data_IF_897263243538
#
_entry.id   IF_897263243538
#
_cell.length_a   1.000
_cell.length_b   1.000
_cell.length_c   1.000
_cell.angle_alpha   90.00
_cell.angle_beta   90.00
_cell.angle_gamma   90.00
#
_symmetry.space_group_name_H-M   'P 1'
#
loop_
_entity.id
_entity.type
_entity.pdbx_description
1 polymer ?
#
# COMPACT_ATOMS: atom_id res chain seq x y z
N UNK A 1 16.52 33.36 15.46
CA UNK A 1 15.59 32.31 14.92
C UNK A 1 15.04 32.00 13.90
N UNK A 2 15.07 31.28 12.59
CA UNK A 2 14.35 31.37 11.88
C UNK A 2 13.60 30.42 12.09
N UNK A 3 12.25 31.60 11.97
CA UNK A 3 10.62 30.68 12.15
C UNK A 3 10.30 29.42 11.32
N UNK A 4 10.10 28.19 11.97
CA UNK A 4 9.98 26.90 11.43
C UNK A 4 8.70 27.22 10.65
N UNK A 5 8.96 27.22 9.44
CA UNK A 5 8.10 26.60 8.50
C UNK A 5 7.00 25.61 8.35
N UNK A 6 5.64 25.88 8.59
CA UNK A 6 4.90 24.82 8.92
C UNK A 6 4.99 24.07 7.25
N UNK A 7 5.04 22.71 7.64
CA UNK A 7 4.68 21.18 7.09
C UNK A 7 3.38 21.44 6.17
N UNK A 8 3.89 21.06 4.82
CA UNK A 8 3.19 20.87 3.49
C UNK A 8 2.61 19.48 3.18
N UNK A 9 1.58 19.13 3.62
CA UNK A 9 0.73 17.79 3.23
C UNK A 9 -0.03 18.20 1.85
N UNK A 10 0.54 16.74 0.98
CA UNK A 10 -0.35 16.83 -0.32
C UNK A 10 -0.82 15.68 -0.73
N UNK A 11 -2.01 15.41 -0.32
CA UNK A 11 -2.84 14.08 -0.84
C UNK A 11 -2.92 14.22 -2.89
N UNK A 12 -2.84 12.44 -2.84
CA UNK A 12 -2.72 12.30 -4.08
C UNK A 12 -4.50 11.76 -3.91
N UNK A 13 -5.08 12.62 -5.34
CA UNK A 13 -6.88 12.73 -4.68
C UNK A 13 -7.41 11.29 -5.41
N UNK A 14 -6.67 10.99 -6.42
CA UNK A 14 -7.51 9.88 -7.55
C UNK A 14 -6.83 8.53 -6.56
N UNK A 15 -5.31 8.28 -5.96
CA UNK A 15 -4.92 6.98 -5.40
C UNK A 15 -5.97 6.84 -4.48
N UNK A 16 -6.67 8.36 -3.53
CA UNK A 16 -7.15 7.76 -2.56
C UNK A 16 -9.15 7.28 -2.71
N UNK A 17 -9.43 7.91 -3.96
CA UNK A 17 -10.35 8.07 -4.52
C UNK A 17 -10.94 6.40 -5.24
N UNK A 18 -9.97 5.79 -5.80
CA UNK A 18 -9.78 4.61 -5.99
C UNK A 18 -9.35 3.62 -5.15
N UNK A 19 -9.18 3.87 -4.10
CA UNK A 19 -8.43 2.71 -2.91
C UNK A 19 -9.85 2.62 -2.07
N UNK A 20 -10.48 3.87 -1.91
CA UNK A 20 -11.69 4.01 -0.93
C UNK A 20 -12.98 3.24 -2.13
N UNK A 21 -12.97 3.38 -3.50
CA UNK A 21 -14.00 2.12 -4.15
C UNK A 21 -13.54 1.02 -3.98
N UNK A 22 -12.70 0.73 -4.45
CA UNK A 22 -11.97 -0.47 -3.93
C UNK A 22 -12.20 -0.98 -2.97
N UNK A 23 -12.17 -0.98 -1.51
CA UNK A 23 -12.50 -1.41 -0.76
C UNK A 23 -14.06 -1.83 -0.19
N UNK A 24 -14.77 -0.72 -1.11
CA UNK A 24 -16.49 -1.76 -0.89
C UNK A 24 -16.89 -1.68 -1.79
N UNK A 25 -16.03 -2.79 -3.06
CA UNK A 25 -16.27 -3.20 -4.26
C UNK A 25 -17.38 -4.56 -4.21
N UNK A 26 -17.02 -5.31 -3.50
CA UNK A 26 -17.56 -6.45 -2.55
C UNK A 26 -19.07 -5.68 -1.71
N UNK A 27 -19.34 -4.68 -1.52
CA UNK A 27 -20.29 -4.30 -1.22
C UNK A 27 -20.17 -3.02 -0.47
N UNK A 28 -20.96 -2.47 -1.96
CA UNK A 28 -20.86 -0.95 -2.48
C UNK A 28 -22.34 -0.02 -1.14
N UNK A 29 -21.65 1.20 -0.88
CA UNK A 29 -22.51 1.61 -0.03
C UNK A 29 -23.53 2.54 -0.89
N UNK A 30 -24.56 2.48 -0.82
CA UNK A 30 -25.72 3.09 -1.57
C UNK A 30 -26.65 4.09 -0.98
N UNK A 31 -26.87 5.21 -1.34
CA UNK A 31 -28.13 5.71 -0.47
C UNK A 31 -29.31 5.75 -1.16
N UNK A 32 -30.10 6.26 -0.24
CA UNK A 32 -32.02 5.78 -1.15
C UNK A 32 -32.45 6.08 -2.92
N UNK A 33 -31.55 6.93 -3.32
CA UNK A 33 -31.25 7.40 -4.80
C UNK A 33 -31.09 6.11 -5.39
N UNK A 34 -30.08 5.10 -5.22
CA UNK A 34 -29.09 4.20 -5.54
C UNK A 34 -27.77 4.17 -6.11
N UNK A 35 -27.30 5.91 -5.58
CA UNK A 35 -26.26 6.13 -6.12
C UNK A 35 -24.76 5.71 -5.03
N UNK A 36 -24.02 5.25 -5.53
CA UNK A 36 -22.93 4.75 -5.16
C UNK A 36 -21.92 5.81 -4.28
N UNK A 37 -21.68 5.40 -2.94
CA UNK A 37 -21.17 6.80 -2.10
C UNK A 37 -19.84 5.97 -1.38
N UNK A 38 -19.44 4.69 -1.71
CA UNK A 38 -18.18 4.39 -1.14
C UNK A 38 -16.68 4.99 -1.19
N UNK A 39 -16.49 5.42 -2.24
CA UNK A 39 -15.31 6.22 -2.52
C UNK A 39 -15.48 7.92 -1.96
N UNK A 40 -16.61 8.20 -1.79
CA UNK A 40 -17.16 9.46 -0.70
C UNK A 40 -16.74 9.15 0.85
N UNK A 41 -17.50 7.77 1.40
CA UNK A 41 -17.67 7.55 2.30
C UNK A 41 -15.66 7.46 2.65
N UNK A 42 -15.03 6.65 2.15
CA UNK A 42 -14.04 6.01 1.79
C UNK A 42 -13.08 7.12 1.92
N UNK A 43 -12.95 8.59 1.33
CA UNK A 43 -12.23 8.90 1.20
C UNK A 43 -12.12 10.21 2.83
N UNK A 44 -13.55 10.51 2.77
CA UNK A 44 -13.56 11.47 4.18
C UNK A 44 -13.35 11.02 5.44
N UNK A 45 -13.59 9.40 5.30
CA UNK A 45 -13.37 8.28 6.58
C UNK A 45 -11.48 8.79 7.13
N UNK A 46 -10.58 8.68 5.30
CA UNK A 46 -9.53 8.78 5.62
C UNK A 46 -8.80 9.78 5.99
N UNK A 47 -9.62 11.23 5.62
CA UNK A 47 -9.12 12.59 5.75
C UNK A 47 -9.64 13.13 6.74
N UNK A 48 -10.30 12.63 7.68
CA UNK A 48 -10.82 12.27 8.86
C UNK A 48 -9.66 12.20 10.11
N UNK A 49 -9.44 11.06 9.72
CA UNK A 49 -8.28 10.34 10.73
C UNK A 49 -7.17 11.01 10.24
N UNK A 50 -6.36 11.29 9.41
CA UNK A 50 -5.31 11.93 8.76
C UNK A 50 -5.14 13.39 9.46
N UNK A 51 -6.56 14.34 9.25
CA UNK A 51 -6.35 15.63 10.06
C UNK A 51 -6.44 15.66 11.54
N UNK A 52 -7.22 14.55 12.41
CA UNK A 52 -6.51 13.93 13.90
C UNK A 52 -5.88 13.61 14.09
N UNK A 53 -4.83 12.67 13.53
CA UNK A 53 -3.53 12.26 13.96
C UNK A 53 -2.48 13.34 13.62
N UNK A 54 -2.19 13.88 12.21
CA UNK A 54 -1.32 14.82 11.84
C UNK A 54 -1.58 16.33 11.99
N UNK A 55 -2.76 16.54 12.27
CA UNK A 55 -3.16 18.32 12.41
C UNK A 55 -2.48 19.41 11.67
N UNK A 56 -2.77 19.20 9.91
CA UNK A 56 -1.90 19.83 9.14
C UNK A 56 -2.39 21.21 9.07
N UNK A 57 -1.61 22.11 9.26
CA UNK A 57 -2.18 23.73 8.70
C UNK A 57 -1.92 23.91 7.51
N UNK A 58 -1.11 23.22 6.67
CA UNK A 58 -0.98 23.43 4.95
C UNK A 58 -1.25 22.01 4.74
N UNK A 59 -2.34 21.95 3.90
CA UNK A 59 -2.71 20.62 3.28
C UNK A 59 -4.02 20.95 1.86
N UNK A 60 -3.35 20.25 0.57
CA UNK A 60 -3.64 20.65 -0.29
C UNK A 60 -4.41 18.62 -1.24
N UNK A 61 -5.02 18.93 -1.54
CA UNK A 61 -5.52 17.41 -2.13
C UNK A 61 -5.35 18.11 -3.97
N UNK A 62 -4.37 17.28 -4.23
CA UNK A 62 -3.69 17.13 -6.15
C UNK A 62 -4.88 16.08 -6.70
N UNK A 63 -4.89 16.56 -7.73
CA UNK A 63 -6.35 15.88 -9.13
C UNK A 63 -5.76 15.73 -10.58
N UNK A 64 -5.88 14.48 -10.88
CA UNK A 64 -5.36 14.34 -12.58
C UNK A 64 -5.60 15.44 -13.56
N UNK A 65 -5.46 15.56 -14.07
CA UNK A 65 -5.58 16.48 -15.71
C UNK A 65 -7.34 15.18 -15.93
N UNK A 66 -8.27 16.45 -16.38
CA UNK A 66 -9.62 15.89 -17.32
C UNK A 66 -9.13 15.12 -18.69
N UNK A 67 -7.72 15.95 -19.26
CA UNK A 67 -7.76 15.77 -20.66
C UNK A 67 -6.34 14.99 -20.55
N UNK A 68 -6.01 14.25 -22.16
CA UNK A 68 -4.84 13.72 -21.88
C UNK A 68 -3.31 15.12 -22.10
N UNK A 69 -2.64 14.18 -21.37
CA UNK A 69 -1.26 15.08 -20.64
C UNK A 69 0.03 14.79 -21.82
N UNK A 70 1.08 15.56 -21.65
CA UNK A 70 2.45 15.32 -22.30
C UNK A 70 3.23 14.20 -22.62
N UNK A 71 2.49 13.10 -21.36
CA UNK A 71 3.22 11.78 -21.60
C UNK A 71 2.06 11.18 -22.86
N UNK A 72 0.93 11.37 -23.48
CA UNK A 72 0.33 10.81 -24.20
C UNK A 72 0.63 11.20 -25.56
N UNK A 73 0.80 12.41 -25.85
CA UNK A 73 2.00 13.12 -26.89
C UNK A 73 3.32 12.35 -27.06
N UNK A 74 3.82 12.16 -26.06
CA UNK A 74 5.64 11.13 -25.97
C UNK A 74 4.86 9.60 -26.47
N UNK A 75 4.47 9.10 -26.09
CA UNK A 75 4.20 7.72 -26.11
C UNK A 75 2.33 7.40 -26.12
N UNK A 76 1.96 7.36 -27.25
CA UNK A 76 0.45 6.89 -27.34
C UNK A 76 -0.33 5.64 -26.61
N UNK A 77 0.70 5.03 -25.90
CA UNK A 77 0.43 3.14 -25.98
C UNK A 77 0.37 3.55 -24.47
N UNK A 78 0.58 4.97 -24.07
CA UNK A 78 0.88 5.45 -22.18
C UNK A 78 -0.10 4.96 -21.32
N UNK A 79 -0.45 4.16 -20.37
CA UNK A 79 -1.57 4.04 -19.65
C UNK A 79 -2.66 3.39 -20.71
N UNK A 80 -2.37 3.12 -21.80
CA UNK A 80 -3.69 2.20 -22.60
C UNK A 80 -4.15 0.89 -22.24
N UNK A 81 -3.43 0.20 -21.64
CA UNK A 81 -3.77 -1.12 -20.78
C UNK A 81 -4.52 -0.76 -19.83
N UNK A 82 -4.76 0.61 -19.09
CA UNK A 82 -5.51 0.92 -17.64
C UNK A 82 -6.55 0.18 -18.42
N UNK A 83 -7.64 -0.22 -17.17
CA UNK A 83 -9.25 -0.75 -17.32
C UNK A 83 -9.84 0.51 -17.05
N UNK A 84 -11.04 1.06 -17.75
CA UNK A 84 -12.14 2.53 -17.72
C UNK A 84 -12.39 2.01 -16.18
N UNK A 85 -12.16 3.61 -15.72
CA UNK A 85 -12.70 3.56 -14.32
C UNK A 85 -14.35 3.33 -14.49
N UNK A 86 -14.68 2.23 -13.31
CA UNK A 86 -16.11 2.04 -13.46
C UNK A 86 -16.93 3.54 -13.30
N UNK A 87 -17.73 3.71 -14.13
CA UNK A 87 -18.76 5.06 -14.40
C UNK A 87 -19.57 5.49 -13.10
N UNK A 88 -19.99 4.42 -11.96
CA UNK A 88 -20.53 4.67 -10.67
C UNK A 88 -19.22 5.23 -9.66
N UNK A 89 -18.20 5.11 -10.19
CA UNK A 89 -16.49 5.64 -9.60
C UNK A 89 -16.54 7.16 -10.11
N UNK A 90 -16.53 7.32 -11.39
CA UNK A 90 -16.03 9.05 -11.84
C UNK A 90 -17.42 9.48 -11.57
N UNK A 91 -19.05 8.94 -11.39
CA UNK A 91 -19.93 9.71 -11.12
C UNK A 91 -19.97 10.37 -9.17
N UNK A 92 -18.42 9.86 -8.89
CA UNK A 92 -18.63 10.36 -7.03
C UNK A 92 -17.29 10.98 -7.02
N UNK A 93 -16.33 11.26 -8.03
CA UNK A 93 -15.56 12.44 -8.26
C UNK A 93 -16.04 13.70 -8.16
N UNK A 94 -17.25 14.24 -8.75
CA UNK A 94 -17.69 15.66 -8.53
C UNK A 94 -18.22 15.99 -7.11
N UNK A 95 -18.54 14.91 -6.60
CA UNK A 95 -19.38 15.31 -5.01
C UNK A 95 -17.98 15.39 -4.09
N UNK A 96 -16.97 14.53 -4.41
CA UNK A 96 -15.87 14.94 -3.44
C UNK A 96 -15.45 16.10 -3.12
N UNK A 97 -15.27 16.35 -5.18
CA UNK A 97 -15.13 18.16 -5.28
C UNK A 97 -15.72 19.28 -4.27
N UNK A 98 -17.38 18.74 -4.42
CA UNK A 98 -18.12 19.51 -3.55
C UNK A 98 -18.04 19.97 -2.43
N UNK A 99 -17.65 18.51 -1.74
CA UNK A 99 -17.93 18.54 -0.28
C UNK A 99 -16.21 19.27 0.39
N UNK A 100 -14.91 18.82 -0.95
CA UNK A 100 -13.95 19.47 -0.35
C UNK A 100 -13.81 21.13 -0.57
N UNK A 101 -15.06 21.54 -1.34
CA UNK A 101 -15.02 23.11 -1.63
C UNK A 101 -16.10 23.47 -0.33
N UNK A 102 -16.76 22.93 0.49
CA UNK A 102 -17.61 23.29 1.08
C UNK A 102 -17.02 23.23 2.77
N UNK A 103 -15.78 22.26 2.87
CA UNK A 103 -14.87 22.71 3.91
C UNK A 103 -13.63 23.17 3.39
N UNK A 104 -13.75 24.12 2.49
CA UNK A 104 -13.10 24.59 2.15
C UNK A 104 -11.44 24.20 1.96
N UNK A 105 -11.53 22.80 1.65
CA UNK A 105 -10.00 22.74 1.19
C UNK A 105 -9.45 22.69 -0.33
N UNK A 106 -8.39 23.07 -0.23
CA UNK A 106 -7.34 23.70 -1.37
C UNK A 106 -7.42 22.47 -2.58
N UNK A 107 -8.20 22.30 -3.53
CA UNK A 107 -7.89 21.27 -4.59
C UNK A 107 -7.07 21.98 -6.01
N UNK A 108 -6.05 21.32 -6.22
CA UNK A 108 -4.93 21.75 -7.09
C UNK A 108 -5.42 20.56 -8.10
N UNK A 109 -5.84 21.51 -9.84
CA UNK A 109 -5.41 20.54 -10.67
C UNK A 109 -4.96 21.30 -12.30
N UNK A 110 -4.51 21.01 -12.87
CA UNK A 110 -3.74 21.73 -14.35
C UNK A 110 -3.64 20.61 -15.37
N UNK A 111 -4.67 21.38 -16.29
CA UNK A 111 -4.83 20.56 -17.61
C UNK A 111 -3.81 20.27 -18.05
N UNK A 112 -3.59 18.82 -19.10
CA UNK A 112 -2.13 18.74 -20.01
C UNK A 112 -1.08 18.10 -18.41
N UNK A 113 -1.09 17.96 -17.16
CA UNK A 113 -0.26 17.64 -16.01
C UNK A 113 -1.23 16.44 -15.40
N UNK A 114 -0.35 15.63 -15.08
CA UNK A 114 -0.82 14.77 -13.87
C UNK A 114 -0.56 15.37 -12.19
N UNK A 115 -1.48 14.52 -11.37
CA UNK A 115 -1.49 14.86 -10.38
C UNK A 115 0.02 14.67 -9.70
N UNK A 116 0.85 13.52 -9.84
CA UNK A 116 1.86 13.52 -9.76
C UNK A 116 2.82 14.33 -9.95
N UNK A 117 2.76 15.37 -11.13
CA UNK A 117 3.63 16.52 -11.75
C UNK A 117 3.21 17.77 -10.71
N UNK A 118 2.25 17.73 -10.14
CA UNK A 118 1.60 19.10 -9.76
C UNK A 118 2.04 18.64 -7.93
N UNK A 119 2.75 17.32 -7.47
CA UNK A 119 3.09 17.17 -6.35
C UNK A 119 4.27 17.45 -6.45
N UNK A 120 5.19 17.17 -7.58
CA UNK A 120 6.89 17.65 -7.75
C UNK A 120 6.76 18.87 -7.33
N UNK A 121 5.95 20.23 -8.24
CA UNK A 121 6.13 21.26 -8.23
C UNK A 121 6.25 21.67 -7.05
N UNK A 122 4.82 21.49 -5.52
CA UNK A 122 4.97 21.95 -4.76
C UNK A 122 6.19 21.11 -4.00
N UNK A 123 6.73 19.92 -3.95
CA UNK A 123 7.95 18.82 -3.16
C UNK A 123 8.85 20.14 -3.74
N UNK A 124 9.49 20.65 -4.64
CA UNK A 124 10.74 21.40 -5.62
C UNK A 124 10.10 22.78 -4.51
N UNK A 125 9.30 23.29 -4.32
CA UNK A 125 8.88 24.65 -3.67
C UNK A 125 9.25 24.19 -2.18
N UNK A 126 8.86 23.18 -1.72
CA UNK A 126 9.23 23.13 -0.08
C UNK A 126 10.75 22.96 0.60
N UNK A 127 11.09 21.87 -1.12
CA UNK A 127 12.90 22.07 -0.74
C UNK A 127 13.41 23.27 -1.01
N UNK A 128 13.54 23.93 -1.98
CA UNK A 128 14.01 25.03 -2.54
C UNK A 128 13.69 26.23 -0.97
N UNK A 129 12.69 26.09 0.30
CA UNK A 129 12.42 26.79 1.13
C UNK A 129 13.07 26.31 2.39
N UNK A 130 13.21 25.26 2.65
CA UNK A 130 13.66 24.12 3.46
C UNK A 130 12.20 24.07 4.61
N UNK A 131 11.35 23.93 4.03
CA UNK A 131 9.93 23.22 4.20
C UNK A 131 9.61 21.63 4.64
N UNK A 132 9.63 21.31 5.50
CA UNK A 132 8.88 19.92 5.40
C UNK A 132 7.49 19.48 4.57
N UNK A 133 7.77 18.35 3.50
CA UNK A 133 6.50 17.83 2.98
C UNK A 133 6.32 16.65 2.98
N UNK A 134 5.34 16.14 3.43
CA UNK A 134 4.56 15.20 3.37
C UNK A 134 3.74 14.72 2.33
N UNK A 135 4.07 13.52 1.30
CA UNK A 135 3.74 13.13 0.35
C UNK A 135 2.43 12.06 0.62
N UNK A 136 0.96 11.81 0.94
CA UNK A 136 0.44 10.97 1.20
C UNK A 136 -0.43 10.30 -0.24
N UNK A 137 0.59 9.18 -0.51
CA UNK A 137 0.29 8.47 -1.63
C UNK A 137 0.89 6.89 -1.77
N UNK A 138 0.14 6.26 -2.22
CA UNK A 138 0.75 4.76 -2.22
C UNK A 138 1.51 4.67 -3.70
N UNK A 139 1.65 5.34 -4.21
CA UNK A 139 2.54 5.38 -5.57
C UNK A 139 4.05 5.64 -5.53
N UNK A 140 4.69 4.61 -5.95
CA UNK A 140 6.39 4.60 -6.08
C UNK A 140 6.99 5.49 -6.83
N UNK A 141 6.12 6.25 -7.95
CA UNK A 141 6.86 7.31 -8.82
C UNK A 141 7.02 8.39 -7.89
N UNK A 142 6.45 8.89 -7.57
CA UNK A 142 6.61 10.22 -6.43
C UNK A 142 8.00 9.72 -4.93
N UNK A 143 8.42 8.39 -5.43
CA UNK A 143 9.44 8.10 -4.36
C UNK A 143 10.83 8.83 -4.57
N UNK A 144 11.12 9.04 -6.11
CA UNK A 144 11.83 10.04 -6.37
C UNK A 144 12.06 11.15 -6.05
N UNK A 145 10.81 11.60 -5.55
CA UNK A 145 10.81 13.20 -4.67
C UNK A 145 11.39 13.46 -3.53
N UNK A 146 11.41 11.83 -2.88
CA UNK A 146 12.24 12.11 -0.94
C UNK A 146 13.58 12.43 -1.03
N UNK A 147 13.60 13.03 0.05
CA UNK A 147 14.72 14.00 0.18
C UNK A 147 14.54 15.61 0.83
N UNK A 148 15.67 16.16 1.17
CA UNK A 148 15.33 17.36 1.45
C UNK A 148 14.27 18.04 2.16
N UNK A 149 13.69 17.16 2.94
CA UNK A 149 12.65 17.54 3.94
C UNK A 149 11.05 16.60 3.33
N UNK A 150 11.57 16.07 2.05
CA UNK A 150 10.54 15.93 1.23
C UNK A 150 10.11 14.02 1.65
N UNK A 151 9.20 13.80 2.93
CA UNK A 151 8.68 12.31 2.52
C UNK A 151 7.38 11.82 1.77
N UNK A 152 7.58 10.60 2.11
CA UNK A 152 6.15 9.78 1.88
C UNK A 152 5.44 9.53 2.61
N UNK A 153 3.91 9.57 3.04
CA UNK A 153 3.39 8.97 3.66
C UNK A 153 2.28 8.11 3.13
N UNK A 154 2.95 6.62 2.83
CA UNK A 154 2.51 5.01 2.35
C UNK A 154 1.06 5.30 3.11
N UNK A 155 0.12 5.17 2.60
CA UNK A 155 -0.92 4.09 3.62
C UNK A 155 -0.63 2.88 3.60
N UNK A 156 -1.10 2.21 5.05
CA UNK A 156 -0.71 0.74 5.49
C UNK A 156 -1.90 0.58 6.43
N UNK A 157 -2.39 -0.89 5.90
CA UNK A 157 -3.45 -1.58 6.73
C UNK A 157 -4.63 -0.60 7.98
N UNK A 158 -4.32 0.55 7.26
CA UNK A 158 -5.12 1.33 8.63
C UNK A 158 -4.28 2.84 8.79
N UNK A 159 -3.08 2.65 8.86
CA UNK A 159 -2.09 3.19 9.31
C UNK A 159 -1.17 3.88 8.18
N UNK A 160 -0.29 5.14 8.43
CA UNK A 160 0.39 5.75 7.58
C UNK A 160 1.89 5.21 8.08
N UNK A 161 2.61 4.66 6.93
CA UNK A 161 3.69 4.63 6.92
C UNK A 161 4.62 5.73 6.48
N UNK A 162 6.09 6.65 7.11
CA UNK A 162 6.43 7.37 6.77
C UNK A 162 7.76 6.92 6.38
N UNK A 163 8.33 7.30 4.67
CA UNK A 163 9.18 6.54 4.06
C UNK A 163 10.00 8.07 3.52
N UNK A 164 11.18 8.21 4.30
CA UNK A 164 12.27 9.06 4.39
C UNK A 164 13.50 8.11 3.14
N UNK A 165 14.51 9.31 3.06
CA UNK A 165 15.52 8.49 1.66
C UNK A 165 16.27 7.18 2.19
N UNK A 166 16.95 6.85 3.57
CA UNK A 166 16.83 5.51 4.31
C UNK A 166 16.30 4.79 3.53
N UNK A 167 14.47 4.64 4.07
CA UNK A 167 13.67 3.76 4.06
C UNK A 167 13.39 3.53 2.55
N UNK A 168 13.80 4.12 1.60
CA UNK A 168 13.23 4.16 -0.16
C UNK A 168 14.48 3.14 -0.31
N UNK A 169 16.09 3.11 0.11
CA UNK A 169 16.88 2.54 -0.13
C UNK A 169 16.64 1.22 0.48
N UNK A 170 16.20 0.94 1.64
CA UNK A 170 16.29 -0.27 2.35
C UNK A 170 14.42 -1.11 1.19
N UNK A 171 13.57 -0.56 0.84
CA UNK A 171 12.48 -1.29 0.63
C UNK A 171 13.17 -1.39 -0.53
N UNK A 172 13.91 -0.58 -1.91
CA UNK A 172 13.43 -0.63 -3.41
C UNK A 172 15.03 -1.06 -3.84
N UNK A 173 16.20 -1.13 -2.71
CA UNK A 173 17.51 -1.24 -3.48
C UNK A 173 18.11 -0.74 -4.08
N UNK A 174 17.00 0.53 -4.21
CA UNK A 174 18.32 1.97 -4.54
C UNK A 174 17.79 3.04 -4.24
N UNK A 175 18.24 4.48 -4.13
CA UNK A 175 18.13 5.42 -3.67
C UNK A 175 16.82 6.11 -4.00
N UNK A 176 16.27 7.23 -3.73
CA UNK A 176 15.53 8.02 -4.81
C UNK A 176 15.79 8.94 -5.39
N UNK A 177 17.17 9.53 -5.74
CA UNK A 177 17.54 9.55 -6.97
C UNK A 177 18.04 8.66 -8.05
N UNK A 178 17.91 7.34 -7.93
CA UNK A 178 17.72 6.23 -8.68
C UNK A 178 16.87 5.56 -8.90
N UNK A 179 15.07 6.20 -8.64
CA UNK A 179 14.16 5.98 -8.79
C UNK A 179 13.66 6.00 -10.53
N UNK A 180 13.81 6.88 -10.75
CA UNK A 180 13.73 6.98 -12.27
C UNK A 180 14.33 6.22 -13.35
N UNK A 181 15.82 5.94 -12.71
CA UNK A 181 16.40 4.83 -13.87
C UNK A 181 15.73 3.64 -13.31
N UNK A 182 15.77 3.15 -11.86
CA UNK A 182 15.29 2.09 -11.92
C UNK A 182 13.92 1.46 -12.54
N UNK A 183 13.15 2.37 -12.52
CA UNK A 183 12.11 2.70 -13.48
C UNK A 183 11.93 2.48 -14.73
N UNK A 184 13.03 3.18 -15.30
CA UNK A 184 13.31 3.44 -16.58
C UNK A 184 14.19 1.44 -17.35
N UNK A 185 14.54 0.95 -16.11
CA UNK A 185 15.53 -0.38 -16.78
C UNK A 185 13.82 -1.33 -16.85
N UNK A 186 13.32 -1.39 -15.49
CA UNK A 186 12.24 -2.24 -15.36
C UNK A 186 11.15 -2.15 -15.81
N UNK A 187 10.86 -0.91 -16.34
CA UNK A 187 9.52 -0.67 -16.59
C UNK A 187 8.38 -0.46 -15.66
N UNK A 188 7.11 -0.09 -16.16
CA UNK A 188 5.78 -0.31 -15.26
C UNK A 188 4.48 -0.58 -16.30
N UNK A 189 4.32 -2.03 -15.65
CA UNK A 189 2.96 -2.73 -16.58
C UNK A 189 1.69 -1.57 -16.29
N UNK A 190 1.65 -0.76 -15.11
CA UNK A 190 0.43 0.04 -14.53
C UNK A 190 0.04 0.76 -15.47
N UNK A 191 1.07 1.36 -16.23
CA UNK A 191 1.29 2.55 -17.34
C UNK A 191 2.19 2.58 -18.45
N UNK A 192 1.68 0.83 -18.44
CA UNK A 192 2.38 0.50 -20.19
C UNK A 192 4.01 0.63 -20.36
N UNK A 193 5.04 1.76 -19.15
CA UNK A 193 6.02 1.90 -19.52
C UNK A 193 6.77 1.02 -19.61
N UNK A 194 7.75 0.99 -20.93
CA UNK A 194 8.32 -0.55 -21.96
C UNK A 194 9.31 -1.26 -20.82
N UNK A 195 10.00 -0.22 -19.95
CA UNK A 195 11.54 -0.07 -19.53
C UNK A 195 12.39 -1.09 -20.75
N UNK A 196 13.55 -1.97 -20.03
CA UNK A 196 14.75 -2.73 -20.56
C UNK A 196 13.88 -4.39 -20.32
N UNK A 197 12.95 -5.15 -21.62
CA UNK A 197 12.34 -5.78 -21.79
C UNK A 197 13.46 -7.47 -21.42
N UNK A 198 13.22 -8.00 -19.83
CA UNK A 198 13.70 -9.04 -19.70
C UNK A 198 14.39 -8.50 -18.39
N UNK A 199 15.05 -6.96 -17.99
CA UNK A 199 15.37 -6.15 -16.73
C UNK A 199 14.48 -6.42 -16.03
N UNK A 200 14.28 -7.32 -14.68
CA UNK A 200 13.06 -7.34 -13.60
C UNK A 200 14.08 -6.29 -12.60
N UNK A 201 13.50 -6.17 -10.84
CA UNK A 201 13.61 -5.30 -10.17
C UNK A 201 15.19 -5.82 -9.70
N UNK A 202 15.36 -7.06 -9.50
CA UNK A 202 16.96 -7.34 -9.08
C UNK A 202 18.05 -7.14 -9.61
N UNK A 203 17.68 -7.15 -11.22
CA UNK A 203 18.80 -6.67 -12.53
C UNK A 203 18.90 -5.38 -12.27
N UNK A 204 18.06 -4.54 -12.44
CA UNK A 204 18.02 -2.89 -12.33
C UNK A 204 18.59 -2.50 -11.00
N UNK A 205 18.13 -3.51 -9.70
CA UNK A 205 18.91 -2.79 -8.34
C UNK A 205 20.41 -3.11 -8.88
N UNK A 206 21.31 -4.39 -8.91
CA UNK A 206 22.51 -4.47 -9.01
C UNK A 206 23.16 -3.58 -10.18
N UNK A 207 22.39 -3.21 -10.75
CA UNK A 207 22.92 -2.51 -12.48
C UNK A 207 23.05 -1.07 -12.07
N UNK A 208 22.09 -0.53 -10.90
CA UNK A 208 22.48 1.19 -10.53
C UNK A 208 23.43 0.73 -8.91
N UNK A 209 23.52 -0.40 -8.46
CA UNK A 209 24.49 0.13 -7.42
C UNK A 209 25.96 -0.11 -8.46
N UNK A 210 25.89 -0.83 -9.07
CA UNK A 210 27.51 -1.10 -9.77
C UNK A 210 27.86 0.07 -10.47
N UNK A 211 26.85 0.96 -11.38
CA UNK A 211 27.04 1.82 -12.38
C UNK A 211 26.28 3.40 -11.96
N UNK A 212 25.64 3.40 -10.79
CA UNK A 212 25.10 4.29 -10.49
C UNK A 212 23.88 4.81 -11.62
N UNK A 213 23.91 5.27 -12.59
CA UNK A 213 23.13 5.87 -13.35
C UNK A 213 22.20 4.89 -14.76
N UNK A 214 21.44 5.13 -15.38
CA UNK A 214 20.76 4.42 -16.71
C UNK A 214 22.54 4.84 -17.80
N UNK A 215 22.79 6.17 -17.51
CA UNK A 215 23.90 6.75 -18.43
C UNK A 215 25.03 5.86 -17.85
N UNK A 216 25.41 5.57 -16.85
CA UNK A 216 26.64 4.48 -16.51
C UNK A 216 26.30 3.21 -16.89
N UNK A 217 25.65 2.55 -16.76
CA UNK A 217 24.48 1.18 -17.20
C UNK A 217 25.19 1.01 -18.59
N UNK A 218 25.02 2.27 -19.68
CA UNK A 218 24.81 1.97 -21.05
C UNK A 218 26.65 2.93 -21.71
N UNK A 219 27.14 3.49 -20.69
CA UNK A 219 29.00 3.53 -20.72
C UNK A 219 29.85 2.07 -19.99
N UNK A 220 29.29 1.78 -19.63
CA UNK A 220 29.81 0.09 -19.05
C UNK A 220 29.91 -0.85 -20.17
N UNK A 221 28.99 -0.79 -21.02
CA UNK A 221 28.42 -2.25 -21.40
C UNK A 221 29.49 -3.25 -22.01
N UNK A 222 30.85 -2.57 -22.15
CA UNK A 222 31.81 -3.82 -21.85
C UNK A 222 31.65 -5.21 -20.66
N UNK A 223 31.22 -4.56 -19.54
CA UNK A 223 31.64 -4.65 -17.78
C UNK A 223 30.50 -6.07 -17.90
N UNK A 224 29.23 -5.72 -18.24
CA UNK A 224 28.11 -6.50 -18.22
C UNK A 224 28.07 -7.79 -18.62
N UNK A 225 27.37 -8.52 -18.35
CA UNK A 225 26.99 -10.74 -18.91
C UNK A 225 26.69 -10.24 -20.17
N UNK A 226 26.96 -11.02 -20.90
CA UNK A 226 26.62 -10.81 -22.63
C UNK A 226 24.82 -11.39 -22.79
N UNK A 227 23.89 -11.79 -21.28
CA UNK A 227 22.74 -11.45 -21.93
C UNK A 227 22.08 -10.64 -21.27
N UNK A 228 22.87 -9.83 -20.53
CA UNK A 228 22.43 -8.35 -20.02
C UNK A 228 22.90 -7.52 -20.90
N UNK A 229 23.79 -7.40 -21.86
CA UNK A 229 24.34 -6.74 -22.94
C UNK A 229 23.31 -6.71 -24.11
N UNK A 230 22.54 -7.94 -24.77
CA UNK A 230 21.78 -7.77 -25.62
C UNK A 230 20.78 -7.26 -25.61
N UNK A 231 20.05 -7.78 -24.29
CA UNK A 231 18.67 -6.85 -23.38
C UNK A 231 18.56 -5.43 -23.58
N UNK A 232 19.58 -4.55 -22.97
CA UNK A 232 20.17 -3.33 -23.27
C UNK A 232 20.28 -3.02 -24.18
N UNK A 233 21.02 -3.24 -25.08
CA UNK A 233 21.23 -2.69 -26.47
C UNK A 233 20.17 -2.91 -27.30
N UNK A 234 18.81 -4.02 -27.50
CA UNK A 234 17.93 -4.60 -28.02
C UNK A 234 16.54 -3.71 -27.54
N UNK A 235 17.12 -2.88 -26.58
CA UNK A 235 16.05 -2.27 -26.00
C UNK A 235 16.56 -0.46 -25.64
N UNK A 236 17.10 -0.20 -26.30
CA UNK A 236 17.88 1.37 -25.84
C UNK A 236 17.08 2.35 -25.56
N UNK A 237 16.52 2.46 -26.88
CA UNK A 237 15.57 3.30 -26.97
C UNK A 237 14.61 3.46 -25.81
N UNK A 238 13.67 2.16 -25.65
CA UNK A 238 12.85 2.09 -24.63
C UNK A 238 13.20 2.45 -23.53
N UNK A 239 14.41 2.28 -22.70
CA UNK A 239 14.58 2.12 -21.36
C UNK A 239 15.13 3.79 -21.74
N UNK A 240 15.26 4.60 -22.72
CA UNK A 240 15.26 6.22 -22.49
C UNK A 240 14.18 7.10 -22.66
N UNK A 241 12.90 6.41 -23.24
CA UNK A 241 11.88 6.84 -23.58
C UNK A 241 11.39 6.64 -21.84
N UNK A 242 11.23 5.58 -21.42
CA UNK A 242 10.96 4.85 -20.56
C UNK A 242 11.08 5.70 -19.14
N UNK A 243 12.10 6.10 -19.13
CA UNK A 243 12.91 8.03 -18.41
C UNK A 243 12.44 8.78 -18.70
N UNK A 244 11.89 9.46 -19.66
CA UNK A 244 11.39 10.56 -20.09
C UNK A 244 10.10 9.79 -19.42
N UNK A 245 9.28 9.16 -19.84
CA UNK A 245 8.02 9.31 -19.07
C UNK A 245 7.71 9.11 -17.98
N UNK A 246 8.72 8.25 -16.93
CA UNK A 246 8.88 8.15 -15.23
C UNK A 246 8.76 9.90 -14.97
N UNK A 247 9.82 10.47 -15.23
CA UNK A 247 10.61 12.02 -14.78
C UNK A 247 9.18 12.72 -14.72
N UNK A 248 9.16 13.10 -13.88
CA UNK A 248 8.16 13.87 -12.77
C UNK A 248 8.68 15.43 -13.20
N UNK A 249 7.31 16.46 -13.84
CA UNK A 249 7.64 17.56 -14.40
C UNK A 249 7.26 18.45 -13.55
N UNK A 250 8.07 19.67 -13.20
CA UNK A 250 7.62 20.88 -11.96
C UNK A 250 8.18 22.12 -12.68
N UNK A 251 8.64 22.32 -13.72
CA UNK A 251 8.74 23.36 -14.72
C UNK A 251 7.62 23.80 -15.66
N UNK A 252 6.73 23.85 -14.66
CA UNK A 252 5.31 24.46 -15.82
C UNK A 252 4.72 25.99 -15.27
N UNK A 253 4.23 26.41 -16.09
CA UNK A 253 3.76 27.59 -15.61
C UNK A 253 2.73 28.07 -14.37
N UNK A 254 2.77 26.89 -13.13
CA UNK A 254 1.94 26.94 -12.11
C UNK A 254 2.47 28.42 -11.04
N UNK A 255 1.52 29.10 -10.64
CA UNK A 255 2.61 29.81 -9.57
C UNK A 255 2.20 29.76 -8.26
N UNK A 256 1.35 28.56 -7.81
CA UNK A 256 0.74 28.74 -6.47
C UNK A 256 1.94 28.73 -5.73
N UNK A 257 1.89 28.63 -4.25
CA UNK A 257 3.00 28.75 -3.28
C UNK A 257 2.43 27.41 -2.27
N UNK A 258 2.64 27.23 -1.02
CA UNK A 258 2.88 26.30 -0.35
C UNK A 258 1.56 27.09 0.73
N UNK A 259 2.41 28.23 1.01
CA UNK A 259 0.73 29.14 1.89
C UNK A 259 -0.61 29.12 1.02
N UNK A 260 -0.70 29.06 -0.15
CA UNK A 260 -2.55 29.24 -0.89
C UNK A 260 -2.85 27.79 0.07
N UNK A 261 -2.14 26.94 0.18
CA UNK A 261 -3.05 25.38 0.70
C UNK A 261 -3.28 25.46 2.00
N UNK A 262 -3.40 26.59 3.12
CA UNK A 262 -3.64 27.12 4.27
C UNK A 262 -4.67 26.45 4.12
N UNK A 263 -5.34 25.48 5.44
CA UNK A 263 -6.47 24.99 6.51
C UNK A 263 -6.71 25.66 7.65
N UNK A 264 -6.76 27.09 7.74
CA UNK A 264 -7.33 27.83 8.63
C UNK A 264 -8.56 28.37 8.35
N UNK A 265 -8.77 28.11 7.57
CA UNK A 265 -10.27 28.76 7.17
C UNK A 265 -11.62 27.32 7.44
N UNK A 266 -10.60 25.99 7.64
CA UNK A 266 -11.45 24.69 7.59
C UNK A 266 -12.87 24.86 7.84
N UNK A 267 -13.68 24.32 7.24
CA UNK A 267 -15.20 24.44 7.82
C UNK A 267 -15.88 23.00 7.51
N UNK A 268 -15.48 22.65 9.10
CA UNK A 268 -16.29 20.89 8.79
C UNK A 268 -17.49 20.72 8.71
N UNK A 269 -18.31 22.10 8.98
CA UNK A 269 -19.46 21.57 9.36
C UNK A 269 -20.35 22.31 8.21
N UNK A 270 -20.01 22.59 7.09
CA UNK A 270 -20.67 22.70 5.78
C UNK A 270 -20.17 21.77 4.96
N UNK A 271 -18.80 21.33 4.95
CA UNK A 271 -18.75 19.69 4.33
C UNK A 271 -19.82 18.74 4.91
N UNK A 272 -19.89 18.77 6.43
CA UNK A 272 -20.35 17.70 6.83
C UNK A 272 -21.99 17.63 6.72
N UNK A 273 -22.97 18.64 6.25
CA UNK A 273 -24.08 19.60 5.44
C UNK A 273 -23.97 18.90 4.19
N UNK A 274 -23.06 18.56 3.39
CA UNK A 274 -22.89 17.94 1.66
C UNK A 274 -22.85 16.52 2.73
N UNK A 275 -21.96 16.13 3.20
CA UNK A 275 -21.84 14.60 3.24
C UNK A 275 -23.41 14.11 3.24
N UNK A 276 -23.97 14.59 4.55
CA UNK A 276 -25.93 14.75 4.92
C UNK A 276 -26.17 14.28 4.12
N UNK A 277 -26.74 15.17 2.66
CA UNK A 277 -27.43 15.34 1.72
C UNK A 277 -26.92 14.01 0.70
N UNK A 278 -25.98 13.15 0.94
CA UNK A 278 -25.71 12.48 0.24
C UNK A 278 -25.72 10.69 1.25
N UNK A 279 -26.38 10.99 2.34
CA UNK A 279 -26.60 10.18 3.13
C UNK A 279 -25.59 9.23 3.89
N UNK A 280 -24.25 9.69 4.06
CA UNK A 280 -23.01 9.78 4.34
C UNK A 280 -23.01 10.27 5.84
N UNK A 281 -23.96 9.71 6.88
CA UNK A 281 -24.19 10.25 8.01
C UNK A 281 -23.30 10.05 8.95
N UNK A 282 -22.66 8.85 8.96
CA UNK A 282 -21.73 8.58 10.28
C UNK A 282 -20.33 9.59 10.28
N UNK A 283 -19.96 9.82 8.77
CA UNK A 283 -18.54 10.84 8.90
C UNK A 283 -19.36 12.10 8.85
N UNK A 284 -20.10 12.15 8.40
CA UNK A 284 -20.91 14.10 8.78
C UNK A 284 -20.74 14.32 10.21
N UNK A 285 -21.25 13.39 10.65
CA UNK A 285 -21.42 13.05 12.22
C UNK A 285 -19.76 13.63 12.80
N UNK A 286 -18.97 12.49 12.40
CA UNK A 286 -17.45 13.33 12.86
C UNK A 286 -17.01 14.30 12.76
N UNK A 287 -16.90 14.83 11.60
CA UNK A 287 -16.88 16.46 10.73
C UNK A 287 -17.65 17.48 11.90
N UNK A 288 -18.47 16.76 11.97
CA UNK A 288 -19.47 18.23 13.26
C UNK A 288 -19.01 17.83 14.86
N UNK A 289 -18.19 16.95 14.79
CA UNK A 289 -17.95 16.92 16.27
C UNK A 289 -19.25 16.20 17.27
N UNK A 290 -20.39 15.67 16.38
CA UNK A 290 -21.31 15.00 17.50
C UNK A 290 -21.18 13.18 16.89
N UNK A 291 -20.20 12.75 16.81
CA UNK A 291 -19.65 11.48 16.98
C UNK A 291 -19.16 11.49 18.50
N UNK A 292 -20.15 10.75 19.19
CA UNK A 292 -19.67 10.29 20.42
C UNK A 292 -18.50 9.89 20.82
N UNK A 293 -17.76 10.57 21.91
CA UNK A 293 -16.32 10.21 22.86
C UNK A 293 -16.64 8.25 23.12
N UNK A 294 -17.88 7.62 22.56
CA UNK A 294 -17.73 6.36 22.85
C UNK A 294 -16.67 5.35 21.91
N UNK A 295 -15.95 5.53 21.27
CA UNK A 295 -15.13 5.19 20.68
C UNK A 295 -13.42 4.63 21.32
N UNK A 296 -14.12 4.45 22.72
CA UNK A 296 -13.16 4.48 23.64
C UNK A 296 -13.73 2.82 24.52
N UNK A 297 -13.95 2.01 23.79
CA UNK A 297 -14.07 0.59 24.12
C UNK A 297 -14.45 -0.44 22.61
N UNK A 298 -14.21 -0.17 21.68
CA UNK A 298 -14.54 -1.42 20.63
C UNK A 298 -13.81 -0.73 19.67
N UNK A 299 -12.73 -1.11 19.11
CA UNK A 299 -11.76 -1.50 17.93
C UNK A 299 -12.71 -2.33 17.38
N UNK A 300 -13.66 -2.14 16.50
CA UNK A 300 -14.09 -3.20 15.94
C UNK A 300 -13.66 -2.73 14.71
N UNK A 301 -12.48 -2.59 14.30
CA UNK A 301 -12.14 -2.63 13.11
C UNK A 301 -13.19 -3.62 12.13
N UNK A 302 -13.79 -2.77 11.12
CA UNK A 302 -14.44 -3.41 10.37
C UNK A 302 -13.07 -3.60 9.35
N UNK A 303 -12.16 -4.68 9.87
CA UNK A 303 -11.71 -5.13 8.91
C UNK A 303 -12.12 -5.56 7.03
N UNK A 304 -12.77 -4.68 6.40
CA UNK A 304 -13.02 -4.61 5.03
C UNK A 304 -11.66 -5.50 4.81
N UNK A 305 -11.98 -6.74 4.76
CA UNK A 305 -10.41 -7.57 3.71
C UNK A 305 -11.04 -6.92 2.49
N UNK A 306 -9.98 -6.39 2.23
CA UNK A 306 -9.92 -5.94 0.62
C UNK A 306 -9.84 -7.18 -0.29
N UNK A 307 -10.69 -7.59 -0.90
CA UNK A 307 -10.10 -7.89 -1.87
C UNK A 307 -9.06 -7.66 -3.04
N UNK A 308 -8.01 -8.60 -2.79
CA UNK A 308 -6.93 -8.37 -3.58
C UNK A 308 -7.31 -8.47 -5.46
N UNK A 309 -7.25 -7.34 -5.90
CA UNK A 309 -7.16 -6.50 -7.10
C UNK A 309 -5.54 -6.86 -7.51
N UNK A 310 -5.40 -8.05 -7.83
CA UNK A 310 -4.37 -8.37 -8.55
C UNK A 310 -3.49 -7.45 -9.12
N UNK A 311 -2.68 -6.72 -8.56
CA UNK A 311 -1.87 -5.60 -9.35
C UNK A 311 -0.76 -6.62 -9.39
N UNK A 312 -0.04 -6.82 -9.97
CA UNK A 312 1.10 -7.50 -10.31
C UNK A 312 1.82 -7.42 -9.82
N UNK A 313 2.62 -7.36 -8.21
CA UNK A 313 3.80 -7.51 -7.92
C UNK A 313 4.96 -8.55 -8.60
N UNK A 314 4.76 -8.49 -9.59
CA UNK A 314 5.63 -9.72 -10.05
C UNK A 314 7.23 -9.37 -10.32
N UNK A 315 7.88 -10.11 -9.27
CA UNK A 315 9.38 -9.62 -9.07
C UNK A 315 10.19 -9.11 -8.00
N UNK A 316 9.60 -9.74 -6.25
CA UNK A 316 10.52 -9.39 -5.44
C UNK A 316 10.74 -10.65 -4.52
N UNK A 317 11.00 -12.05 -5.21
CA UNK A 317 10.98 -13.34 -4.45
C UNK A 317 12.44 -13.17 -4.27
N UNK A 318 12.96 -12.88 -2.67
CA UNK A 318 13.97 -13.26 -2.07
C UNK A 318 14.91 -11.89 -1.93
N UNK A 319 14.47 -10.91 -0.82
CA UNK A 319 15.22 -10.23 0.11
C UNK A 319 13.97 -10.33 1.45
N UNK A 320 14.55 -10.79 2.62
CA UNK A 320 14.02 -11.06 3.59
C UNK A 320 13.76 -9.58 4.20
N UNK A 321 12.46 -9.23 4.37
CA UNK A 321 11.59 -7.96 4.71
C UNK A 321 11.86 -8.14 6.29
N UNK A 322 12.69 -7.32 6.90
CA UNK A 322 13.03 -6.89 8.23
C UNK A 322 11.26 -6.10 8.41
N UNK A 323 10.80 -6.37 9.31
CA UNK A 323 9.37 -6.08 9.60
C UNK A 323 9.70 -4.66 10.39
N UNK A 324 9.49 -3.08 10.01
CA UNK A 324 9.49 -2.28 10.74
C UNK A 324 7.91 -2.19 11.65
N UNK A 325 8.18 -2.63 12.79
CA UNK A 325 6.57 -2.11 14.09
C UNK A 325 7.95 -1.81 14.74
N UNK A 326 7.43 -0.64 15.34
CA UNK A 326 8.66 0.27 16.59
C UNK A 326 8.20 -1.08 17.80
N UNK A 327 8.51 -2.20 18.07
CA UNK A 327 8.64 -3.10 18.70
C UNK A 327 10.24 -3.48 18.59
N UNK A 328 10.44 -4.21 19.55
CA UNK A 328 12.37 -4.74 19.62
C UNK A 328 11.94 -5.96 18.94
N UNK A 329 12.83 -6.37 18.31
CA UNK A 329 13.23 -7.53 16.97
C UNK A 329 13.03 -8.82 18.15
N UNK A 330 11.63 -9.22 17.21
CA UNK A 330 11.09 -10.75 17.90
C UNK A 330 11.80 -11.43 17.60
N UNK A 331 11.71 -12.81 18.47
CA UNK A 331 12.18 -13.87 18.25
C UNK A 331 11.21 -15.17 17.51
N UNK A 332 11.52 -15.28 16.27
CA UNK A 332 10.43 -16.41 15.64
C UNK A 332 11.32 -17.50 15.05
N UNK A 333 10.47 -18.28 15.16
CA UNK A 333 11.05 -19.65 14.76
C UNK A 333 9.84 -20.64 13.76
N UNK A 334 10.25 -21.52 12.47
CA UNK A 334 9.91 -22.14 12.15
C UNK A 334 9.82 -23.56 12.19
N UNK A 335 8.54 -24.34 12.43
CA UNK A 335 8.00 -25.54 13.37
C UNK A 335 8.27 -26.33 12.32
N UNK A 336 9.23 -27.13 11.51
CA UNK A 336 9.28 -27.90 10.78
C UNK A 336 9.57 -29.29 11.11
N UNK A 337 9.50 -29.84 12.60
CA UNK A 337 9.43 -31.09 13.18
C UNK A 337 8.64 -31.54 13.98
N UNK A 338 8.16 -32.96 14.37
CA UNK A 338 7.62 -33.12 15.16
C UNK A 338 7.75 -32.70 16.48
N UNK A 339 9.22 -32.85 16.46
CA UNK A 339 9.83 -32.35 18.47
C UNK A 339 9.26 -31.35 18.33
N UNK A 340 9.78 -30.26 17.62
CA UNK A 340 9.62 -28.52 17.48
C UNK A 340 8.05 -28.39 17.64
N UNK A 341 7.23 -29.07 17.14
CA UNK A 341 5.94 -28.95 17.42
C UNK A 341 5.36 -29.59 19.05
N UNK A 342 5.88 -30.65 19.28
CA UNK A 342 5.49 -30.81 20.69
C UNK A 342 6.34 -29.87 21.64
N UNK A 343 7.17 -29.53 21.46
CA UNK A 343 7.97 -28.57 22.49
C UNK A 343 7.03 -27.09 22.60
N UNK A 344 6.51 -26.84 21.10
CA UNK A 344 5.51 -25.58 21.43
C UNK A 344 3.80 -25.73 22.03
N UNK A 345 3.40 -27.14 21.81
CA UNK A 345 2.28 -27.59 22.55
C UNK A 345 3.09 -27.26 24.37
N UNK A 346 3.91 -28.47 24.92
CA UNK A 346 4.14 -27.83 25.80
C UNK A 346 4.11 -26.71 26.14
N UNK A 347 4.63 -25.85 25.55
CA UNK A 347 4.83 -24.34 26.04
C UNK A 347 3.45 -23.45 26.61
N UNK A 348 2.90 -24.05 25.30
CA UNK A 348 1.39 -23.29 25.29
C UNK A 348 0.98 -23.95 26.57
N UNK A 349 1.21 -25.03 27.05
CA UNK A 349 0.49 -26.00 28.38
C UNK A 349 0.83 -25.07 29.64
N UNK A 350 2.32 -24.73 29.71
CA UNK A 350 3.06 -24.16 30.49
C UNK A 350 2.79 -22.83 30.95
N UNK A 351 2.32 -22.04 29.95
CA UNK A 351 1.45 -20.79 30.06
C UNK A 351 0.46 -20.45 30.02
N UNK A 352 -0.38 -21.55 29.79
CA UNK A 352 -1.76 -21.39 30.09
C UNK A 352 -2.90 -20.34 29.50
N UNK A 353 -1.83 -19.69 28.17
CA UNK A 353 -2.91 -19.12 27.37
C UNK A 353 -1.65 -19.18 26.00
N UNK A 354 -2.66 -18.40 24.87
CA UNK A 354 -1.36 -17.90 24.05
C UNK A 354 -2.45 -17.20 22.62
N UNK A 355 -1.96 -16.56 21.96
CA UNK A 355 -2.14 -16.40 20.66
C UNK A 355 -2.38 -17.49 19.36
N UNK A 356 -3.23 -17.23 18.70
CA UNK A 356 -3.47 -18.47 17.56
C UNK A 356 -4.16 -17.74 16.09
N UNK A 357 -3.48 -18.14 15.58
CA UNK A 357 -4.10 -17.24 13.86
C UNK A 357 -3.85 -18.78 13.11
N UNK A 358 -4.31 -18.87 11.58
CA UNK A 358 -4.10 -19.53 11.01
C UNK A 358 -3.93 -18.83 9.29
N UNK A 359 -2.96 -19.62 8.38
CA UNK A 359 -3.02 -19.49 7.27
C UNK A 359 -3.53 -20.21 6.29
N UNK A 360 -4.47 -19.90 5.12
CA UNK A 360 -5.13 -20.66 4.17
C UNK A 360 -4.90 -20.05 3.06
N UNK A 361 -5.66 -21.25 1.85
CA UNK A 361 -5.84 -20.50 0.51
C UNK A 361 -6.49 -20.11 0.26
N UNK A 362 -7.84 -19.39 0.83
CA UNK A 362 -8.79 -18.55 0.49
C UNK A 362 -9.26 -17.46 1.33
N UNK A 363 -9.89 -16.89 1.48
CA UNK A 363 -10.72 -15.65 2.09
C UNK A 363 -11.67 -16.23 2.40
N UNK A 364 -12.61 -16.80 1.68
CA UNK A 364 -13.62 -17.44 2.01
C UNK A 364 -13.58 -18.76 3.00
N UNK A 365 -13.69 -18.57 4.44
CA UNK A 365 -13.47 -19.42 5.68
C UNK A 365 -14.40 -20.82 5.09
N UNK A 366 -15.29 -20.85 4.76
CA UNK A 366 -16.25 -22.07 3.73
C UNK A 366 -15.33 -22.95 2.54
N UNK A 367 -14.76 -22.21 2.45
CA UNK A 367 -13.94 -22.83 0.62
C UNK A 367 -12.05 -22.71 1.25
N UNK A 368 -11.93 -22.19 2.27
CA UNK A 368 -10.48 -22.03 2.84
C UNK A 368 -10.28 -23.50 2.96
N UNK A 369 -9.02 -23.74 2.85
CA UNK A 369 -8.03 -25.05 3.64
C UNK A 369 -6.99 -24.69 4.19
N UNK A 370 -6.70 -25.25 5.56
CA UNK A 370 -5.21 -24.40 6.25
C UNK A 370 -3.97 -24.67 5.57
N UNK A 371 -3.33 -23.88 5.25
CA UNK A 371 -1.86 -23.55 5.26
C UNK A 371 -0.72 -23.86 5.73
N UNK A 372 -0.84 -23.14 7.35
CA UNK A 372 0.11 -23.17 8.31
C UNK A 372 -0.85 -22.29 9.62
N UNK A 373 -0.16 -22.55 10.88
CA UNK A 373 -0.38 -21.86 11.98
C UNK A 373 0.79 -21.28 12.42
N UNK A 374 0.18 -20.02 13.15
CA UNK A 374 0.94 -18.74 13.62
C UNK A 374 0.45 -19.22 15.33
N UNK A 375 1.45 -19.68 16.16
CA UNK A 375 1.39 -19.19 17.88
C UNK A 375 2.68 -18.39 18.44
N UNK A 376 2.01 -18.05 19.81
CA UNK A 376 2.84 -17.14 20.66
C UNK A 376 1.96 -17.32 22.12
N UNK A 377 2.71 -17.43 22.79
CA UNK A 377 2.96 -17.15 24.22
C UNK A 377 3.57 -15.86 25.15
N UNK A 378 3.80 -15.06 24.08
CA UNK A 378 4.43 -14.00 24.75
C UNK A 378 4.77 -12.60 23.53
N UNK A 379 4.48 -11.51 23.94
CA UNK A 379 4.58 -10.47 22.94
C UNK A 379 6.12 -10.53 22.73
N UNK A 380 6.75 -10.51 21.55
CA UNK A 380 7.69 -10.54 20.50
C UNK A 380 8.72 -11.91 20.04
N UNK A 381 7.94 -12.97 21.07
CA UNK A 381 8.21 -14.65 20.28
C UNK A 381 6.49 -15.34 19.85
N UNK A 382 7.36 -16.02 18.74
CA UNK A 382 6.29 -17.17 18.54
C UNK A 382 6.73 -18.11 17.60
N UNK A 383 5.89 -19.06 16.62
CA UNK A 383 5.76 -19.63 15.94
C UNK A 383 5.34 -19.89 14.89
N UNK A 384 5.93 -20.06 13.42
CA UNK A 384 4.95 -20.62 11.95
C UNK A 384 5.06 -22.17 12.21
N UNK A 385 4.04 -22.84 12.29
CA UNK A 385 3.89 -24.30 11.68
C UNK A 385 3.38 -24.41 10.12
N UNK A 386 4.26 -24.95 9.54
CA UNK A 386 3.77 -24.89 8.10
C UNK A 386 3.18 -26.14 8.26
N UNK A 387 1.72 -26.04 6.99
CA UNK A 387 1.61 -27.59 7.09
C UNK A 387 1.67 -28.12 5.33
N UNK A 388 1.00 -27.22 4.37
CA UNK A 388 0.87 -27.24 2.99
C UNK A 388 1.70 -25.84 2.28
N UNK A 389 2.43 -26.49 1.12
CA UNK A 389 2.45 -25.22 0.17
C UNK A 389 3.06 -25.41 -1.54
N UNK A 390 2.33 -24.92 -2.32
CA UNK A 390 2.84 -25.36 -3.54
C UNK A 390 4.43 -24.74 -3.57
N UNK A 391 5.24 -25.98 -4.42
CA UNK A 391 6.24 -25.71 -4.79
C UNK A 391 6.68 -24.82 -6.28
N UNK A 392 7.43 -23.78 -6.05
CA UNK A 392 7.69 -23.51 -7.49
C UNK A 392 8.17 -24.26 -8.26
N UNK A 393 7.25 -24.36 -9.56
CA UNK A 393 7.88 -25.21 -10.61
C UNK A 393 9.27 -24.83 -10.81
N UNK A 394 10.07 -26.05 -10.86
CA UNK A 394 11.72 -26.00 -11.50
C UNK A 394 11.77 -25.12 -12.64
N UNK A 395 10.90 -25.66 -13.84
CA UNK A 395 10.89 -25.49 -14.87
C UNK A 395 9.02 -24.80 -15.57
N UNK A 396 9.75 -23.65 -16.58
CA UNK A 396 7.87 -23.52 -17.15
C UNK A 396 7.16 -24.58 -17.93
N UNK A 397 5.86 -25.38 -17.24
CA UNK A 397 5.29 -26.47 -17.91
C UNK A 397 5.36 -27.72 -16.87
N UNK A 398 5.78 -27.49 -15.64
CA UNK A 398 5.59 -28.61 -14.47
C UNK A 398 4.29 -28.33 -13.91
N UNK A 399 3.21 -29.08 -13.38
CA UNK A 399 2.40 -28.40 -12.60
C UNK A 399 2.88 -28.79 -11.17
N UNK A 400 2.69 -27.26 -10.64
CA UNK A 400 3.32 -27.62 -8.94
C UNK A 400 3.08 -28.44 -8.50
N UNK A 401 4.40 -29.16 -7.63
CA UNK A 401 4.13 -30.42 -6.68
C UNK A 401 3.62 -29.33 -5.79
N UNK A 402 3.27 -30.00 -4.43
CA UNK A 402 2.75 -29.44 -3.26
C UNK A 402 3.50 -30.63 -1.93
N UNK A 403 4.34 -29.29 -1.38
CA UNK A 403 5.18 -29.87 -0.28
C UNK A 403 4.13 -29.67 0.91
N UNK A 404 4.46 -30.74 1.74
CA UNK A 404 3.88 -31.02 2.88
C UNK A 404 5.03 -31.24 3.88
N UNK A 405 4.84 -30.37 5.02
CA UNK A 405 5.81 -30.68 6.35
C UNK A 405 5.05 -31.65 7.20
N UNK A 406 3.96 -31.91 7.92
CA UNK A 406 3.51 -32.70 8.26
C UNK A 406 2.54 -33.49 7.90
N UNK A 407 2.61 -34.65 8.65
CA UNK A 407 1.61 -35.35 8.58
C UNK A 407 0.15 -35.02 9.07
N UNK A 408 -1.02 -35.02 8.23
CA UNK A 408 -2.13 -34.09 8.55
C UNK A 408 -2.87 -34.79 9.89
N UNK A 409 -2.50 -35.87 10.37
CA UNK A 409 -3.26 -36.40 11.54
C UNK A 409 -2.72 -36.23 13.04
N UNK A 410 -0.80 -36.08 12.96
CA UNK A 410 -0.18 -35.74 13.40
C UNK A 410 -0.33 -34.33 13.92
N UNK A 411 -0.63 -33.34 12.83
CA UNK A 411 -0.76 -31.69 13.06
C UNK A 411 -1.99 -31.38 14.19
N UNK A 412 -3.30 -32.11 13.33
CA UNK A 412 -4.57 -32.42 13.85
C UNK A 412 -4.12 -32.48 15.54
N UNK A 413 -3.71 -33.87 15.95
CA UNK A 413 -3.46 -34.67 17.27
C UNK A 413 -3.18 -33.22 18.09
N UNK A 414 -1.97 -32.62 17.76
CA UNK A 414 -1.09 -32.21 18.47
C UNK A 414 -1.78 -30.84 18.10
N UNK A 415 -2.79 -29.49 17.40
CA UNK A 415 -2.92 -28.65 17.42
C UNK A 415 -4.76 -28.78 18.39
N UNK A 416 -4.99 -29.97 18.49
CA UNK A 416 -6.57 -30.52 19.53
C UNK A 416 -5.97 -30.26 20.66
N UNK A 417 -4.72 -30.98 21.00
CA UNK A 417 -4.28 -30.92 22.86
C UNK A 417 -4.47 -29.38 23.16
N UNK A 418 -4.45 -28.39 22.53
CA UNK A 418 -4.44 -26.95 23.35
C UNK A 418 -5.43 -26.24 22.32
N UNK A 419 -6.18 -26.45 21.51
CA UNK A 419 -7.37 -25.54 21.01
C UNK A 419 -8.52 -26.37 21.41
N UNK A 420 -8.95 -27.58 21.57
CA UNK A 420 -10.21 -28.36 22.53
C UNK A 420 -9.77 -28.36 24.14
N UNK A 421 -8.54 -27.85 24.68
CA UNK A 421 -8.43 -27.53 26.21
C UNK A 421 -8.90 -26.42 26.72
N UNK A 422 -10.13 -27.13 27.28
CA UNK A 422 -11.15 -25.53 27.63
C UNK A 422 -10.26 -24.68 29.25
N UNK A 423 -9.11 -25.59 29.90
CA UNK A 423 -8.47 -24.55 30.64
C UNK A 423 -7.58 -23.68 30.21
N UNK A 424 -7.03 -23.90 28.41
CA UNK A 424 -5.97 -23.35 28.39
C UNK A 424 -6.61 -21.57 27.83
N UNK A 425 -6.02 -20.11 27.61
CA UNK A 425 -6.90 -19.46 27.01
C UNK A 425 -6.37 -19.14 25.85
N UNK A 426 -7.32 -19.07 24.65
CA UNK A 426 -7.48 -18.64 23.28
C UNK A 426 -7.60 -17.40 23.32
N UNK A 427 -6.35 -16.49 22.44
CA UNK A 427 -6.44 -15.45 22.22
C UNK A 427 -6.11 -15.21 20.71
N UNK A 428 -7.34 -14.24 20.01
CA UNK A 428 -7.47 -14.17 18.93
C UNK A 428 -7.89 -13.19 18.19
N UNK A 429 -7.26 -13.11 17.06
CA UNK A 429 -7.80 -11.21 16.61
C UNK A 429 -8.50 -11.90 14.93
N UNK A 430 -9.74 -11.75 14.87
CA UNK A 430 -10.97 -12.30 13.88
C UNK A 430 -11.24 -13.91 14.10
N UNK A 431 -10.97 -14.08 15.43
CA UNK A 431 -11.27 -15.91 15.42
C UNK A 431 -12.42 -16.74 15.14
N UNK A 432 -13.26 -15.46 15.08
CA UNK A 432 -14.62 -16.35 13.75
C UNK A 432 -13.89 -17.05 12.81
N UNK A 433 -13.25 -16.49 11.97
CA UNK A 433 -12.53 -17.00 10.51
C UNK A 433 -11.58 -18.17 10.96
N UNK A 434 -10.90 -18.22 12.36
CA UNK A 434 -10.17 -19.45 12.46
C UNK A 434 -10.87 -20.53 12.85
N UNK A 435 -11.78 -20.37 13.77
CA UNK A 435 -13.07 -21.01 14.34
C UNK A 435 -13.86 -21.61 12.97
N UNK A 436 -14.25 -21.27 11.68
CA UNK A 436 -15.11 -21.88 11.22
C UNK A 436 -14.05 -22.79 9.98
N UNK A 437 -12.80 -22.69 9.99
CA UNK A 437 -11.82 -23.39 9.05
C UNK A 437 -11.26 -24.33 10.25
N UNK A 438 -11.19 -23.89 11.15
CA UNK A 438 -10.50 -25.52 12.15
C UNK A 438 -11.89 -26.04 11.92
N UNK A 439 -13.01 -25.87 12.51
CA UNK A 439 -14.07 -26.90 12.99
C UNK A 439 -14.22 -27.47 11.91
N UNK A 440 -14.45 -27.20 10.28
CA UNK A 440 -14.59 -27.49 8.79
C UNK A 440 -13.04 -28.54 8.89
N UNK A 441 -11.89 -28.16 9.05
CA UNK A 441 -10.62 -29.01 8.91
C UNK A 441 -10.83 -30.27 10.56
N UNK A 442 -12.22 -30.31 11.14
CA UNK A 442 -11.79 -30.90 12.49
C UNK A 442 -11.91 -31.20 14.01
N UNK A 443 -11.19 -29.31 14.17
CA UNK A 443 -10.80 -29.18 15.43
C UNK A 443 -11.90 -28.52 15.86
N UNK A 444 -12.06 -28.32 17.19
CA UNK A 444 -13.19 -27.25 17.94
C UNK A 444 -12.35 -26.48 18.58
N UNK A 445 -12.58 -25.21 18.94
CA UNK A 445 -11.91 -24.10 19.54
C UNK A 445 -13.56 -23.61 20.52
#
# INVERSE_FOLDING_TARGET
MKQEKKALYLLDGYSLIYRSYFAFINRPLLNSSGFNTSAVFGFFRSLAALFENQKPELFGVVMDSPVPTFRHDMYPEYKANREKAPDDLHAQVPVIQEILKAMKIKSVRMDGYEADDIIAYFAQKCKEEGRECFIITGDKDLLQLVGDGVKIMKPDKGEYIILDEPDVADVWGVKPDQIIDYLALTGDSADNVPGVKGIGPKTAVKLLADFNSLEGVYESMGEHSAGVQKKLEASRDNAFLSRKLVTLAYDFGLTAVPENLSCAELDRSAGAGVLRSYEVNSIADRYDGKGSDTAHTSNKTVVINEAQTDISYAGISGLGAKNGVSGEAGEYEAVTTENQLKAWVDRVKTAGWFAFDTETTDIDAMKAEPVGFSIAVEAGRGCYIPFKAAEAAAEAGETASIKTWFDEQILKSALKEILEDETLKLIGQNIKYDYKVMKRWGIEI
#
